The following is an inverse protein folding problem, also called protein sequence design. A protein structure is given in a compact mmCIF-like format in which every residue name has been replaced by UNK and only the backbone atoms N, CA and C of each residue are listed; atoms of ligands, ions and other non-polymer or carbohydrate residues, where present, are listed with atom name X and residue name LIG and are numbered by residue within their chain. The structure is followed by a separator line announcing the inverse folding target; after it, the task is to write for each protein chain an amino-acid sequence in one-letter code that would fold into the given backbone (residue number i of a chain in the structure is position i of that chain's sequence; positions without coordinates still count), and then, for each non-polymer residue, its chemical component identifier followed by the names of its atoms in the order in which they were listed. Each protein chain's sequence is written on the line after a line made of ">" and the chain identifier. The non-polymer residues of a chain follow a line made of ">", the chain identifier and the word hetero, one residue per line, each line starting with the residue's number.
data_IF_671070668743
#
_entry.id   IF_671070668743
#
_cell.length_a   1.000
_cell.length_b   1.000
_cell.length_c   1.000
_cell.angle_alpha   90.00
_cell.angle_beta   90.00
_cell.angle_gamma   90.00
#
_symmetry.space_group_name_H-M   'P 1'
#
loop_
_entity.id
_entity.type
_entity.pdbx_description
1 polymer ?
#
# COMPACT_ATOMS: atom_id res chain seq x y z
N UNK A 1 -12.90 -30.06 -7.60
CA UNK A 1 -12.76 -29.11 -7.80
C UNK A 1 -11.64 -27.95 -7.36
N UNK A 2 -11.09 -27.69 -6.53
CA UNK A 2 -10.18 -27.39 -5.42
C UNK A 2 -8.93 -28.15 -6.43
N UNK A 3 -8.35 -29.43 -6.28
CA UNK A 3 -8.19 -30.52 -7.06
C UNK A 3 -7.97 -30.05 -8.20
N UNK A 4 -8.69 -29.72 -9.74
CA UNK A 4 -9.24 -28.82 -10.78
C UNK A 4 -8.28 -27.92 -11.03
N UNK A 5 -8.82 -27.06 -10.26
CA UNK A 5 -8.42 -26.27 -10.48
C UNK A 5 -6.33 -25.47 -9.96
N UNK A 6 -6.36 -26.57 -8.62
CA UNK A 6 -4.31 -26.79 -8.70
C UNK A 6 -3.73 -27.60 -9.89
N UNK A 7 -4.37 -28.67 -10.44
CA UNK A 7 -4.04 -28.91 -11.50
C UNK A 7 -3.95 -28.13 -13.09
N UNK A 8 -4.91 -26.92 -13.04
CA UNK A 8 -5.15 -26.08 -14.27
C UNK A 8 -4.03 -25.17 -13.38
N UNK A 9 -3.94 -24.44 -13.17
CA UNK A 9 -2.70 -23.32 -12.44
C UNK A 9 -1.69 -23.86 -12.21
N UNK A 10 -0.92 -25.28 -11.90
CA UNK A 10 0.13 -26.13 -12.31
C UNK A 10 0.72 -26.69 -13.22
N UNK A 11 -0.33 -27.73 -13.84
CA UNK A 11 0.33 -28.08 -15.34
C UNK A 11 -0.45 -27.55 -16.56
N UNK A 12 -1.77 -27.47 -16.33
CA UNK A 12 -2.24 -27.63 -17.59
C UNK A 12 -2.05 -25.43 -18.02
N UNK A 13 -1.98 -24.45 -17.68
CA UNK A 13 -1.70 -23.32 -17.39
C UNK A 13 -0.68 -23.02 -15.90
N UNK A 14 0.15 -21.75 -16.19
CA UNK A 14 0.63 -21.07 -15.20
C UNK A 14 0.92 -19.58 -15.62
N UNK A 15 -0.06 -18.48 -15.00
CA UNK A 15 -0.26 -17.43 -15.41
C UNK A 15 1.02 -16.92 -15.36
N UNK A 16 1.38 -15.88 -16.30
CA UNK A 16 2.86 -14.90 -15.95
C UNK A 16 2.28 -13.30 -16.21
N UNK A 17 2.26 -12.49 -15.16
CA UNK A 17 2.26 -11.28 -15.86
C UNK A 17 3.25 -10.57 -16.58
N UNK A 18 2.77 -10.10 -17.00
CA UNK A 18 3.44 -9.01 -17.66
C UNK A 18 3.79 -7.41 -17.56
N UNK A 19 4.66 -7.03 -16.05
CA UNK A 19 4.60 -5.75 -15.41
C UNK A 19 5.37 -4.69 -16.52
N UNK A 20 5.10 -3.78 -16.62
CA UNK A 20 4.72 -2.98 -15.63
C UNK A 20 2.94 -2.65 -16.40
N UNK A 21 2.64 -3.64 -16.92
CA UNK A 21 1.23 -3.59 -17.53
C UNK A 21 -0.09 -4.31 -16.77
N UNK A 22 -1.53 -4.25 -17.12
CA UNK A 22 -2.25 -5.18 -17.10
C UNK A 22 -2.21 -6.29 -18.40
N UNK A 23 -1.41 -7.00 -18.32
CA UNK A 23 -1.05 -7.88 -19.48
C UNK A 23 -0.14 -8.69 -18.98
N UNK A 24 -0.37 -10.15 -19.53
CA UNK A 24 0.09 -11.78 -19.06
C UNK A 24 0.16 -12.53 -20.62
N UNK A 25 0.82 -13.90 -20.09
CA UNK A 25 0.77 -14.90 -21.08
C UNK A 25 0.55 -15.97 -20.04
N UNK A 26 0.08 -17.38 -20.70
CA UNK A 26 -0.11 -18.70 -20.29
C UNK A 26 1.11 -19.21 -20.43
N UNK A 27 2.03 -20.40 -19.27
CA UNK A 27 3.08 -21.40 -20.33
C UNK A 27 2.46 -22.63 -19.35
N UNK A 28 2.22 -23.48 -20.67
CA UNK A 28 1.80 -25.13 -19.79
C UNK A 28 1.11 -25.76 -20.59
N UNK A 29 0.73 -27.33 -20.73
CA UNK A 29 0.36 -28.04 -21.60
C UNK A 29 -0.64 -27.65 -22.70
N UNK A 30 -1.79 -26.75 -22.11
CA UNK A 30 -2.88 -26.33 -22.69
C UNK A 30 -2.62 -24.96 -23.96
N UNK A 31 -0.93 -24.35 -23.45
CA UNK A 31 -0.27 -23.11 -24.44
C UNK A 31 0.38 -24.30 -25.50
N UNK A 32 0.97 -25.01 -25.63
CA UNK A 32 1.91 -25.90 -25.92
C UNK A 32 1.18 -25.31 -27.63
N UNK A 33 1.88 -25.23 -28.36
CA UNK A 33 1.38 -25.46 -29.46
C UNK A 33 0.49 -23.88 -30.19
N UNK A 34 0.04 -23.59 -29.51
CA UNK A 34 -0.67 -22.26 -29.43
C UNK A 34 -2.11 -23.34 -29.34
N UNK A 35 -2.21 -23.97 -28.51
CA UNK A 35 -3.45 -24.68 -28.98
C UNK A 35 -4.48 -24.12 -27.87
N UNK A 36 -4.51 -22.77 -26.90
CA UNK A 36 -5.22 -22.29 -26.16
C UNK A 36 -4.70 -20.44 -25.98
N UNK A 37 -5.41 -19.58 -26.17
CA UNK A 37 -5.14 -18.47 -26.20
C UNK A 37 -5.11 -18.47 -24.29
N UNK A 38 -4.00 -17.02 -23.93
CA UNK A 38 -3.78 -16.82 -22.74
C UNK A 38 -5.38 -16.21 -21.78
N UNK A 39 -5.95 -15.25 -22.76
CA UNK A 39 -7.16 -14.75 -22.81
C UNK A 39 -8.42 -15.82 -22.50
N UNK A 40 -8.28 -16.82 -23.24
CA UNK A 40 -9.56 -18.15 -23.16
C UNK A 40 -9.40 -18.83 -21.58
N UNK A 41 -8.00 -19.30 -21.46
CA UNK A 41 -7.32 -19.81 -20.22
C UNK A 41 -7.74 -19.13 -18.60
N UNK A 42 -7.21 -17.65 -18.98
CA UNK A 42 -7.83 -16.83 -17.66
C UNK A 42 -9.15 -17.03 -17.76
N UNK A 43 -9.84 -16.90 -18.81
CA UNK A 43 -11.68 -16.86 -18.38
C UNK A 43 -12.02 -18.28 -17.71
N UNK A 44 -11.48 -19.64 -18.29
CA UNK A 44 -11.67 -21.02 -17.71
C UNK A 44 -11.30 -21.01 -16.28
N UNK A 45 -10.28 -20.22 -15.79
CA UNK A 45 -9.92 -20.05 -14.17
C UNK A 45 -11.09 -19.55 -13.57
N UNK A 46 -11.43 -18.41 -14.34
CA UNK A 46 -12.45 -17.47 -13.51
C UNK A 46 -13.92 -18.39 -13.20
N UNK A 47 -13.99 -19.20 -14.42
CA UNK A 47 -15.19 -20.52 -14.14
C UNK A 47 -14.97 -21.15 -13.24
N UNK A 48 -14.07 -21.95 -13.13
CA UNK A 48 -13.26 -22.80 -12.15
C UNK A 48 -13.37 -22.26 -10.68
N UNK A 49 -13.26 -21.09 -10.64
CA UNK A 49 -13.42 -20.64 -9.39
C UNK A 49 -14.76 -20.44 -8.99
N UNK A 50 -15.44 -20.14 -9.74
CA UNK A 50 -16.94 -19.93 -9.61
C UNK A 50 -17.55 -21.11 -9.39
N UNK A 51 -16.95 -22.23 -9.92
CA UNK A 51 -17.99 -23.57 -9.97
C UNK A 51 -17.37 -23.81 -8.17
N UNK A 52 -16.15 -23.77 -7.74
CA UNK A 52 -15.88 -23.97 -6.47
C UNK A 52 -16.58 -23.41 -5.39
N UNK A 53 -17.09 -21.62 -5.55
CA UNK A 53 -17.74 -21.27 -4.34
C UNK A 53 -18.82 -21.53 -4.52
N UNK A 54 -19.90 -22.11 -5.87
CA UNK A 54 -20.92 -22.57 -6.35
C UNK A 54 -20.73 -24.18 -5.12
N UNK A 55 -19.83 -24.98 -5.13
CA UNK A 55 -19.68 -26.16 -4.73
C UNK A 55 -19.99 -25.91 -3.31
N UNK A 56 -19.15 -25.35 -2.81
CA UNK A 56 -19.36 -24.84 -1.29
C UNK A 56 -20.74 -24.68 -0.87
N UNK A 57 -21.36 -23.55 -1.61
CA UNK A 57 -22.72 -23.02 -1.17
C UNK A 57 -24.02 -24.27 -1.15
N UNK A 58 -23.45 -25.28 -2.41
CA UNK A 58 -24.31 -26.15 -2.41
C UNK A 58 -24.16 -27.57 -1.33
N UNK A 59 -22.92 -27.21 -0.59
CA UNK A 59 -22.75 -28.50 0.57
C UNK A 59 -23.41 -27.48 1.89
N UNK A 60 -23.14 -26.44 1.83
CA UNK A 60 -23.91 -25.52 3.23
C UNK A 60 -25.55 -26.11 3.07
N UNK A 61 -25.91 -25.42 1.50
CA UNK A 61 -27.56 -25.69 1.48
C UNK A 61 -27.72 -26.77 1.70
N UNK A 62 -26.64 -27.92 1.08
CA UNK A 62 -27.37 -29.65 1.25
C UNK A 62 -27.78 -29.84 3.01
N UNK A 63 -26.87 -29.40 3.80
CA UNK A 63 -26.49 -29.36 5.06
C UNK A 63 -27.40 -28.89 5.69
N UNK A 64 -28.13 -27.40 5.28
CA UNK A 64 -29.17 -26.63 6.40
C UNK A 64 -30.30 -27.38 6.20
N UNK A 65 -30.78 -28.09 4.73
CA UNK A 65 -31.73 -28.98 4.52
C UNK A 65 -31.83 -30.03 5.35
N UNK A 66 -30.54 -30.56 5.66
CA UNK A 66 -30.86 -31.49 7.20
C UNK A 66 -31.09 -31.31 8.16
N UNK A 67 -30.73 -29.99 8.48
CA UNK A 67 -30.84 -29.53 9.57
C UNK A 67 -32.43 -29.15 9.53
N UNK A 68 -33.12 -28.60 8.57
CA UNK A 68 -34.33 -28.04 8.68
C UNK A 68 -35.23 -29.55 8.78
N UNK A 69 -34.94 -30.42 8.27
CA UNK A 69 -35.52 -31.83 8.77
C UNK A 69 -36.03 -32.62 9.71
N UNK A 70 -34.40 -31.89 10.54
CA UNK A 70 -34.39 -32.58 11.77
C UNK A 70 -35.54 -31.93 12.71
N UNK A 71 -36.00 -30.23 12.65
CA UNK A 71 -36.32 -29.37 12.71
C UNK A 71 -37.87 -29.74 12.86
N UNK A 72 -38.34 -30.87 12.15
CA UNK A 72 -39.64 -30.78 12.16
C UNK A 72 -40.71 -29.78 11.70
N UNK A 73 -39.86 -28.70 10.20
CA UNK A 73 -41.10 -27.42 10.13
C UNK A 73 -41.40 -27.64 9.10
N UNK A 74 -42.83 -27.60 8.73
CA UNK A 74 -43.91 -28.03 7.34
C UNK A 74 -43.42 -27.18 6.29
N UNK A 75 -42.24 -25.87 6.46
CA UNK A 75 -42.22 -24.71 5.21
C UNK A 75 -40.88 -25.57 4.54
N UNK A 76 -41.43 -25.39 3.39
CA UNK A 76 -40.85 -26.13 2.34
C UNK A 76 -39.80 -25.75 1.62
N UNK A 77 -38.41 -25.47 2.64
CA UNK A 77 -37.12 -24.50 2.76
C UNK A 77 -36.14 -25.61 1.47
N UNK A 78 -36.74 -26.82 0.59
CA UNK A 78 -35.84 -27.49 -0.51
C UNK A 78 -36.03 -25.77 -1.52
N UNK A 79 -37.20 -25.12 -1.83
CA UNK A 79 -37.48 -24.28 -2.45
C UNK A 79 -36.47 -23.08 -2.38
N UNK A 80 -36.34 -22.71 -1.25
CA UNK A 80 -35.41 -21.52 -1.34
C UNK A 80 -33.69 -22.17 -1.29
N UNK A 81 -33.53 -23.03 -1.41
CA UNK A 81 -32.42 -24.34 -1.42
C UNK A 81 -31.87 -24.38 -3.37
N UNK A 82 -32.58 -24.63 -3.52
CA UNK A 82 -33.14 -23.98 -4.97
C UNK A 82 -33.11 -23.08 -5.82
N UNK A 83 -33.20 -22.47 -5.73
CA UNK A 83 -33.52 -20.76 -5.91
C UNK A 83 -32.14 -20.15 -5.67
N UNK A 84 -31.58 -19.65 -4.22
CA UNK A 84 -30.60 -19.91 -3.79
C UNK A 84 -29.29 -20.25 -4.49
N UNK A 85 -29.28 -21.51 -5.00
CA UNK A 85 -28.18 -22.02 -5.94
C UNK A 85 -28.29 -21.65 -7.33
N UNK A 86 -29.60 -21.87 -7.79
CA UNK A 86 -29.53 -21.36 -9.01
C UNK A 86 -28.83 -19.67 -9.64
N UNK A 87 -29.63 -19.24 -8.59
CA UNK A 87 -29.11 -17.30 -8.33
C UNK A 87 -27.74 -16.81 -8.44
N UNK A 88 -27.26 -18.43 -7.55
CA UNK A 88 -25.47 -17.89 -7.71
C UNK A 88 -24.76 -18.48 -9.41
N UNK A 89 -25.09 -19.52 -9.47
CA UNK A 89 -24.78 -20.28 -10.98
C UNK A 89 -24.99 -19.63 -11.49
N UNK A 90 -26.39 -18.80 -11.83
CA UNK A 90 -26.53 -17.84 -13.01
C UNK A 90 -25.86 -16.62 -13.22
N UNK A 91 -25.62 -16.08 -11.75
CA UNK A 91 -24.16 -15.00 -11.35
C UNK A 91 -22.74 -15.41 -12.24
N UNK A 92 -22.63 -16.71 -11.64
CA UNK A 92 -21.19 -17.48 -12.48
C UNK A 92 -21.45 -17.32 -13.62
N UNK A 93 -22.03 -17.69 -14.10
CA UNK A 93 -22.26 -17.93 -16.33
C UNK A 93 -22.01 -16.38 -16.28
N UNK A 94 -22.87 -15.66 -15.83
CA UNK A 94 -22.60 -14.14 -16.13
C UNK A 94 -21.35 -13.48 -16.02
N UNK A 95 -21.01 -13.55 -14.86
CA UNK A 95 -19.16 -13.45 -14.69
C UNK A 95 -18.00 -14.12 -15.83
N UNK A 96 -18.53 -15.28 -16.36
CA UNK A 96 -17.49 -16.30 -17.50
C UNK A 96 -17.69 -15.20 -18.55
N UNK A 97 -19.01 -14.81 -19.04
CA UNK A 97 -19.34 -14.05 -20.05
C UNK A 97 -18.68 -12.72 -20.10
N UNK A 98 -19.31 -11.95 -19.01
CA UNK A 98 -18.20 -10.49 -18.80
C UNK A 98 -16.81 -10.93 -19.32
N UNK A 99 -16.23 -11.86 -18.50
CA UNK A 99 -14.55 -12.02 -18.24
C UNK A 99 -14.13 -12.14 -19.83
N UNK A 100 -14.81 -13.27 -20.89
CA UNK A 100 -14.59 -13.55 -22.08
C UNK A 100 -14.94 -12.24 -22.70
N UNK A 101 -15.92 -10.98 -22.47
CA UNK A 101 -16.00 -9.96 -23.21
C UNK A 101 -15.05 -8.62 -22.41
N UNK A 102 -14.30 -9.32 -21.67
CA UNK A 102 -13.55 -8.23 -21.71
C UNK A 102 -11.97 -8.16 -22.68
N UNK A 103 -11.81 -9.65 -23.15
CA UNK A 103 -10.73 -9.84 -24.28
C UNK A 103 -11.14 -9.05 -25.27
N UNK A 104 -9.79 -8.40 -26.27
CA UNK A 104 -9.32 -7.56 -27.04
C UNK A 104 -9.36 -8.43 -28.76
N UNK A 105 -9.31 -7.57 -29.63
CA UNK A 105 -8.99 -8.26 -30.91
C UNK A 105 -7.33 -7.87 -30.93
N UNK A 106 -6.55 -8.73 -30.93
CA UNK A 106 -4.71 -8.63 -31.35
C UNK A 106 -4.23 -7.77 -31.70
N UNK A 107 -4.99 -6.74 -32.83
CA UNK A 107 -4.67 -5.92 -33.87
C UNK A 107 -5.00 -4.38 -32.46
N UNK A 108 -5.81 -4.78 -31.56
CA UNK A 108 -5.99 -3.77 -30.79
C UNK A 108 -4.78 -3.32 -29.46
N UNK A 109 -5.06 -4.64 -29.06
CA UNK A 109 -3.71 -5.02 -28.13
C UNK A 109 -2.68 -4.08 -28.55
N UNK A 110 -1.82 -4.45 -30.10
CA UNK A 110 -0.94 -3.85 -30.56
C UNK A 110 -1.04 -2.54 -30.87
N UNK A 111 -2.15 -1.95 -30.82
CA UNK A 111 -2.47 -0.19 -30.80
C UNK A 111 -2.19 -0.05 -29.58
N UNK A 112 -2.54 -0.38 -28.31
CA UNK A 112 -2.45 0.39 -26.98
C UNK A 112 -1.14 0.13 -26.42
N UNK A 113 -0.58 -0.86 -26.93
CA UNK A 113 0.70 -1.30 -26.52
C UNK A 113 1.62 0.13 -27.51
N UNK A 114 1.64 0.01 -28.62
CA UNK A 114 2.23 1.12 -29.59
C UNK A 114 2.00 2.98 -29.02
N UNK A 115 0.70 2.81 -28.75
CA UNK A 115 0.50 4.37 -27.96
C UNK A 115 0.79 4.36 -26.46
N UNK A 116 0.63 3.70 -25.65
CA UNK A 116 1.03 3.71 -24.16
C UNK A 116 2.69 3.18 -24.30
N UNK A 117 2.90 2.42 -24.64
CA UNK A 117 3.87 1.61 -24.07
C UNK A 117 5.05 1.35 -25.53
N UNK A 118 4.99 2.08 -26.26
CA UNK A 118 6.40 1.90 -27.34
C UNK A 118 7.23 1.57 -27.31
N UNK A 119 8.10 1.36 -26.23
CA UNK A 119 9.20 0.90 -26.11
C UNK A 119 9.39 -0.68 -25.36
N UNK A 120 8.11 -1.52 -25.81
CA UNK A 120 8.44 -2.72 -25.03
C UNK A 120 7.75 -3.41 -26.40
N UNK A 121 7.40 -2.72 -27.67
CA UNK A 121 6.63 -3.34 -28.68
C UNK A 121 7.44 -4.69 -28.81
N UNK A 122 8.28 -4.25 -29.42
CA UNK A 122 9.80 -5.69 -29.87
C UNK A 122 9.82 -6.52 -29.01
N UNK A 123 9.43 -6.32 -27.50
CA UNK A 123 9.00 -7.64 -26.57
C UNK A 123 7.93 -8.18 -27.19
N UNK A 124 6.83 -7.72 -27.03
CA UNK A 124 5.49 -8.36 -26.99
C UNK A 124 5.03 -9.49 -28.82
N UNK A 125 6.12 -8.32 -29.30
CA UNK A 125 6.24 -8.96 -31.16
C UNK A 125 6.67 -10.13 -30.84
N UNK A 126 7.59 -10.64 -30.05
CA UNK A 126 8.38 -11.92 -29.59
C UNK A 126 7.05 -12.85 -28.65
N UNK A 127 6.65 -12.44 -28.37
CA UNK A 127 5.18 -13.04 -27.54
C UNK A 127 4.33 -13.61 -28.98
N UNK A 128 4.50 -15.09 -28.69
CA UNK A 128 3.47 -15.92 -29.67
C UNK A 128 2.22 -16.19 -28.91
N UNK A 129 1.80 -15.60 -28.01
CA UNK A 129 0.41 -15.56 -27.24
C UNK A 129 0.40 -14.66 -26.12
N UNK A 130 0.00 -13.56 -25.52
CA UNK A 130 -0.23 -13.32 -24.86
C UNK A 130 -1.87 -12.75 -24.25
N UNK A 131 -2.11 -11.55 -23.12
CA UNK A 131 -3.29 -11.38 -23.68
C UNK A 131 -3.32 -9.97 -22.59
N UNK A 132 -4.27 -8.76 -23.22
CA UNK A 132 -3.64 -7.25 -22.50
C UNK A 132 -5.11 -7.05 -22.22
N UNK A 133 -5.62 -6.20 -21.15
CA UNK A 133 -6.71 -5.84 -20.73
C UNK A 133 -6.72 -4.21 -20.50
N UNK A 134 -7.39 -3.48 -21.03
CA UNK A 134 -7.43 -1.64 -20.94
C UNK A 134 -8.59 -1.69 -19.99
N UNK A 135 -9.09 -0.92 -19.25
CA UNK A 135 -10.26 -0.26 -18.39
C UNK A 135 -11.32 0.07 -18.90
N UNK A 136 -12.02 -0.98 -19.74
CA UNK A 136 -13.41 -0.87 -20.48
C UNK A 136 -14.55 -1.01 -19.21
N UNK A 137 -15.67 -0.95 -20.10
CA UNK A 137 -17.03 -1.04 -19.17
C UNK A 137 -16.95 -2.41 -18.58
N UNK A 138 -16.79 -3.83 -19.63
CA UNK A 138 -16.78 -5.16 -19.41
C UNK A 138 -15.79 -5.17 -17.88
N UNK A 139 -14.51 -4.76 -17.93
CA UNK A 139 -13.30 -4.46 -16.96
C UNK A 139 -14.43 -3.73 -15.13
N UNK A 140 -15.13 -2.66 -15.81
CA UNK A 140 -15.84 -2.46 -14.70
C UNK A 140 -17.00 -3.53 -14.19
N UNK A 141 -17.63 -4.31 -15.35
CA UNK A 141 -19.08 -4.98 -14.80
C UNK A 141 -18.37 -6.40 -14.18
N UNK A 142 -16.76 -6.41 -14.33
CA UNK A 142 -16.32 -7.71 -13.69
C UNK A 142 -15.86 -7.64 -12.41
N UNK A 143 -15.22 -6.31 -11.80
CA UNK A 143 -15.60 -6.10 -10.13
C UNK A 143 -16.77 -5.38 -10.14
N UNK A 144 -17.55 -4.96 -10.25
CA UNK A 144 -19.05 -4.65 -9.82
C UNK A 144 -19.75 -6.21 -9.62
N UNK A 145 -19.61 -7.16 -10.74
CA UNK A 145 -20.02 -8.35 -10.62
C UNK A 145 -19.21 -9.23 -9.55
N UNK A 146 -17.92 -9.25 -9.26
CA UNK A 146 -17.05 -9.78 -8.37
C UNK A 146 -17.77 -9.44 -6.64
N UNK A 147 -18.10 -8.35 -6.80
CA UNK A 147 -18.42 -7.59 -5.31
C UNK A 147 -20.03 -8.20 -4.79
N UNK A 148 -20.64 -8.03 -5.81
CA UNK A 148 -22.07 -8.64 -5.60
C UNK A 148 -22.13 -10.21 -5.51
N UNK A 149 -21.44 -10.78 -6.38
CA UNK A 149 -21.56 -12.09 -6.22
C UNK A 149 -20.90 -12.90 -4.72
N UNK A 150 -19.64 -11.85 -4.19
CA UNK A 150 -18.89 -12.57 -3.01
C UNK A 150 -20.01 -12.24 -1.78
N UNK A 151 -20.82 -11.18 -1.84
CA UNK A 151 -21.08 -10.16 -1.23
C UNK A 151 -22.75 -11.22 -0.74
N UNK A 152 -23.44 -11.53 -2.07
CA UNK A 152 -24.57 -12.98 -2.36
C UNK A 152 -24.08 -14.28 -1.61
N UNK A 153 -23.02 -14.95 -2.09
CA UNK A 153 -22.26 -15.75 -1.02
C UNK A 153 -22.07 -15.89 0.40
N UNK A 154 -21.41 -14.44 0.52
CA UNK A 154 -21.39 -14.48 2.03
C UNK A 154 -22.52 -14.37 3.05
N UNK A 155 -23.46 -13.77 2.26
CA UNK A 155 -24.82 -13.52 3.29
C UNK A 155 -25.44 -15.23 3.11
N UNK A 156 -25.19 -15.52 2.14
CA UNK A 156 -26.34 -17.27 2.14
C UNK A 156 -25.39 -17.81 3.12
N UNK A 157 -23.77 -18.23 3.22
CA UNK A 157 -23.19 -18.71 4.03
C UNK A 157 -23.38 -18.40 5.27
N UNK A 158 -23.78 -16.70 5.89
CA UNK A 158 -24.03 -16.40 6.73
C UNK A 158 -25.04 -17.07 7.46
N UNK A 159 -26.27 -16.47 6.96
CA UNK A 159 -27.58 -17.23 7.13
C UNK A 159 -27.62 -18.67 6.97
N UNK A 160 -27.35 -19.29 6.38
CA UNK A 160 -27.27 -20.46 6.53
C UNK A 160 -26.18 -21.49 7.71
N UNK A 161 -24.92 -20.90 7.92
CA UNK A 161 -24.95 -20.65 9.66
C UNK A 161 -25.45 -20.63 10.74
N UNK A 162 -25.91 -19.81 10.61
CA UNK A 162 -26.79 -19.30 11.54
C UNK A 162 -28.54 -19.86 12.26
N UNK A 163 -28.79 -20.38 10.86
CA UNK A 163 -29.61 -21.11 11.10
C UNK A 163 -29.43 -22.82 11.82
N UNK A 164 -27.90 -22.95 10.95
CA UNK A 164 -28.07 -24.07 11.21
C UNK A 164 -27.36 -24.40 13.21
N UNK A 165 -26.72 -23.60 13.30
CA UNK A 165 -26.15 -23.44 14.62
C UNK A 165 -27.67 -23.23 15.60
N UNK A 166 -28.35 -22.34 15.27
CA UNK A 166 -29.62 -22.32 16.34
C UNK A 166 -30.43 -23.28 16.58
N UNK A 167 -30.62 -24.12 15.39
CA UNK A 167 -31.37 -25.40 15.44
C UNK A 167 -30.12 -26.79 16.10
N UNK A 168 -29.11 -26.66 16.10
CA UNK A 168 -27.83 -27.12 17.10
C UNK A 168 -28.03 -27.02 18.46
N UNK A 169 -28.13 -25.74 18.75
CA UNK A 169 -29.12 -25.34 19.61
C UNK A 169 -29.66 -25.72 20.57
N UNK A 170 -31.16 -25.71 20.28
CA UNK A 170 -32.15 -26.78 20.35
C UNK A 170 -32.37 -28.45 20.12
N UNK A 171 -31.45 -28.67 19.31
CA UNK A 171 -31.37 -30.14 19.37
C UNK A 171 -30.60 -30.74 20.28
N UNK A 172 -29.16 -29.60 21.16
CA UNK A 172 -28.51 -29.67 22.17
C UNK A 172 -29.92 -30.24 23.66
N UNK A 173 -30.45 -29.76 23.67
CA UNK A 173 -31.98 -30.01 25.13
C UNK A 173 -32.75 -31.63 24.51
N UNK A 174 -32.41 -31.98 23.31
CA UNK A 174 -33.41 -33.41 22.81
C UNK A 174 -32.37 -34.27 22.43
N UNK A 175 -31.17 -34.34 22.27
CA UNK A 175 -30.43 -35.04 21.26
C UNK A 175 -29.17 -36.14 22.15
N UNK A 176 -29.02 -37.57 21.89
CA UNK A 176 -28.15 -37.79 22.85
C UNK A 176 -26.49 -37.19 22.59
N UNK A 177 -25.75 -37.18 23.72
CA UNK A 177 -24.45 -35.99 23.52
C UNK A 177 -23.58 -36.92 22.07
N UNK A 178 -23.82 -38.22 22.08
CA UNK A 178 -22.77 -38.86 20.76
C UNK A 178 -22.98 -38.61 19.10
N UNK A 179 -24.58 -38.35 18.88
CA UNK A 179 -25.12 -37.44 17.93
C UNK A 179 -25.11 -36.22 17.77
N UNK A 180 -25.45 -35.64 19.03
CA UNK A 180 -24.87 -33.95 18.94
C UNK A 180 -23.61 -33.92 18.35
N UNK A 181 -22.20 -34.31 19.38
CA UNK A 181 -21.04 -33.99 18.93
C UNK A 181 -20.85 -34.71 17.31
N UNK A 182 -21.21 -36.12 16.46
CA UNK A 182 -21.22 -35.91 15.41
C UNK A 182 -21.94 -34.51 14.40
N UNK A 183 -22.91 -34.22 14.84
CA UNK A 183 -23.78 -33.02 14.30
C UNK A 183 -22.20 -31.63 14.52
N UNK A 184 -21.83 -31.55 15.77
CA UNK A 184 -21.41 -30.66 15.59
C UNK A 184 -20.01 -30.79 15.29
N UNK A 185 -19.07 -31.56 15.16
CA UNK A 185 -18.14 -32.04 14.24
C UNK A 185 -18.76 -31.59 12.55
N UNK A 186 -19.29 -32.57 12.15
CA UNK A 186 -19.89 -31.87 10.82
C UNK A 186 -19.98 -30.63 10.44
N UNK A 187 -20.73 -30.00 11.00
CA UNK A 187 -20.81 -28.49 10.56
C UNK A 187 -19.30 -27.47 11.30
N UNK A 188 -18.50 -28.00 12.02
CA UNK A 188 -16.78 -27.90 12.10
C UNK A 188 -16.21 -28.01 11.10
N UNK A 189 -16.39 -28.68 10.63
CA UNK A 189 -15.56 -29.25 9.25
C UNK A 189 -16.43 -28.31 8.01
N UNK A 190 -17.22 -27.85 7.99
CA UNK A 190 -17.82 -27.36 6.78
C UNK A 190 -17.36 -26.15 6.71
N UNK A 191 -17.38 -24.82 8.55
CA UNK A 191 -16.84 -23.89 8.42
C UNK A 191 -15.20 -23.94 7.94
N UNK A 192 -14.55 -24.95 8.43
CA UNK A 192 -12.93 -24.69 7.79
C UNK A 192 -12.62 -24.82 6.45
N UNK A 193 -13.71 -25.47 5.80
CA UNK A 193 -13.45 -25.36 4.34
C UNK A 193 -13.82 -23.69 3.66
N UNK A 194 -14.92 -23.54 4.31
CA UNK A 194 -14.99 -21.66 4.18
C UNK A 194 -13.90 -20.90 4.33
N UNK A 195 -13.17 -21.72 5.33
CA UNK A 195 -12.04 -20.60 6.15
C UNK A 195 -10.87 -21.16 4.78
N UNK A 196 -10.65 -22.05 4.97
CA UNK A 196 -9.20 -22.21 3.87
C UNK A 196 -9.61 -21.83 2.53
N UNK A 197 -10.80 -22.25 2.34
CA UNK A 197 -11.14 -21.31 0.77
C UNK A 197 -10.59 -19.49 0.67
N UNK A 198 -11.25 -19.44 1.94
CA UNK A 198 -10.83 -17.95 2.08
C UNK A 198 -9.65 -17.53 1.60
N UNK A 199 -8.70 -18.43 2.83
CA UNK A 199 -7.60 -17.84 2.71
C UNK A 199 -6.60 -18.21 1.24
N UNK A 200 -7.00 -19.08 0.81
CA UNK A 200 -6.65 -19.25 -0.20
C UNK A 200 -6.80 -18.43 -1.42
N UNK A 201 -8.06 -17.68 -1.48
CA UNK A 201 -8.18 -16.28 -2.40
C UNK A 201 -7.75 -15.26 -1.79
N UNK A 202 -7.63 -14.39 -0.83
CA UNK A 202 -7.27 -13.47 -0.18
C UNK A 202 -5.69 -13.15 -0.77
N UNK A 203 -4.94 -13.56 -1.27
CA UNK A 203 -3.62 -13.41 -1.70
C UNK A 203 -3.79 -13.08 -3.10
N UNK A 204 -4.53 -13.85 -3.38
CA UNK A 204 -4.65 -13.63 -5.34
C UNK A 204 -5.53 -11.96 -4.97
N UNK A 205 -6.37 -12.00 -4.40
CA UNK A 205 -7.14 -11.05 -4.10
C UNK A 205 -6.68 -9.40 -4.35
N UNK A 206 -5.27 -9.58 -3.03
CA UNK A 206 -4.06 -9.00 -2.67
C UNK A 206 -3.08 -8.33 -3.71
N UNK A 207 -2.84 -9.37 -4.92
CA UNK A 207 -2.03 -9.14 -5.69
C UNK A 207 -2.99 -8.58 -7.13
N UNK A 208 -4.14 -9.00 -7.05
CA UNK A 208 -4.95 -8.27 -8.04
C UNK A 208 -5.09 -6.44 -7.81
N UNK A 209 -5.18 -6.14 -6.49
CA UNK A 209 -5.67 -4.92 -5.94
C UNK A 209 -4.18 -4.82 -5.95
N UNK A 210 -2.87 -4.90 -5.84
CA UNK A 210 -1.63 -4.16 -6.40
C UNK A 210 -1.52 -4.39 -7.89
N UNK A 211 -2.07 -4.95 -8.46
CA UNK A 211 -2.53 -4.64 -9.88
C UNK A 211 -3.21 -3.60 -10.66
N UNK A 212 -3.95 -3.16 -9.20
CA UNK A 212 -4.99 -1.90 -9.80
C UNK A 212 -4.80 -0.94 -9.32
N UNK A 213 -3.43 -0.81 -8.75
CA UNK A 213 -3.16 0.05 -7.89
C UNK A 213 -1.94 0.40 -8.75
N UNK A 214 -1.96 0.99 -10.25
CA UNK A 214 -0.98 0.78 -10.87
C UNK A 214 -0.26 2.60 -10.54
N UNK A 215 0.79 1.91 -9.88
CA UNK A 215 1.47 3.77 -9.73
C UNK A 215 2.19 4.44 -10.87
N UNK A 216 1.40 5.54 -11.25
CA UNK A 216 1.53 5.66 -13.04
C UNK A 216 2.69 6.83 -12.87
N UNK A 217 3.02 7.37 -11.34
CA UNK A 217 4.40 8.35 -10.85
C UNK A 217 5.36 7.37 -11.31
N UNK A 218 5.75 5.92 -11.07
CA UNK A 218 6.84 4.95 -11.11
C UNK A 218 6.97 4.44 -12.64
N UNK A 219 6.22 4.51 -13.71
CA UNK A 219 6.45 4.24 -15.28
C UNK A 219 7.35 5.54 -15.68
N UNK A 220 6.40 6.55 -15.54
CA UNK A 220 6.47 7.96 -16.06
C UNK A 220 7.95 8.71 -15.69
N UNK A 221 8.40 8.35 -14.26
CA UNK A 221 9.55 8.33 -13.93
C UNK A 221 10.63 7.63 -14.56
N UNK A 222 10.65 6.36 -15.11
CA UNK A 222 11.79 5.55 -15.76
C UNK A 222 11.82 6.06 -17.32
N UNK A 223 10.75 6.04 -17.69
CA UNK A 223 10.56 6.41 -18.88
C UNK A 223 11.46 7.85 -18.94
N UNK A 224 10.68 9.17 -18.59
CA UNK A 224 11.39 10.31 -18.44
C UNK A 224 13.25 9.74 -17.96
N UNK A 225 14.04 9.01 -17.32
CA UNK A 225 15.09 8.94 -16.92
C UNK A 225 15.86 8.08 -18.51
N UNK A 226 15.12 7.20 -18.89
CA UNK A 226 15.37 6.61 -20.38
C UNK A 226 15.45 7.49 -21.42
N UNK A 227 15.18 9.03 -21.97
CA UNK A 227 14.67 9.57 -22.69
C UNK A 227 15.73 11.00 -22.25
N UNK A 228 16.02 11.04 -20.78
CA UNK A 228 17.38 11.94 -20.21
C UNK A 228 18.64 11.36 -20.76
N UNK A 229 18.57 9.93 -20.36
CA UNK A 229 20.14 9.54 -21.05
C UNK A 229 20.38 9.01 -22.49
N UNK A 230 19.29 9.10 -23.21
CA UNK A 230 19.47 9.02 -24.37
C UNK A 230 20.03 10.16 -25.13
N UNK A 231 19.75 11.04 -24.76
CA UNK A 231 20.40 12.80 -25.22
C UNK A 231 21.76 12.65 -24.38
N UNK A 232 21.84 11.93 -23.48
CA UNK A 232 23.56 12.44 -22.89
C UNK A 232 23.00 13.48 -21.52
N UNK A 233 21.88 14.15 -21.43
CA UNK A 233 21.69 15.23 -20.41
C UNK A 233 21.45 14.73 -18.99
N UNK A 234 21.93 15.19 -17.93
CA UNK A 234 22.12 14.60 -16.28
C UNK A 234 20.73 14.91 -16.11
N UNK A 235 19.86 15.91 -16.25
CA UNK A 235 18.20 16.62 -15.70
C UNK A 235 17.60 17.21 -16.58
N UNK A 236 16.41 17.24 -16.76
CA UNK A 236 15.15 17.53 -17.43
C UNK A 236 14.51 18.45 -16.22
N UNK A 237 14.30 19.88 -17.02
CA UNK A 237 13.25 20.39 -16.56
C UNK A 237 11.76 20.00 -16.51
N UNK A 238 11.21 19.81 -15.54
CA UNK A 238 9.32 19.29 -15.58
C UNK A 238 8.56 20.04 -15.92
N UNK A 239 8.75 21.69 -16.19
CA UNK A 239 7.76 22.37 -15.99
C UNK A 239 7.31 23.63 -14.97
N UNK A 240 7.92 23.33 -13.78
CA UNK A 240 8.10 23.98 -12.61
C UNK A 240 9.34 25.11 -12.52
N UNK A 241 8.43 26.46 -13.01
CA UNK A 241 9.22 27.65 -12.50
C UNK A 241 9.32 28.14 -10.91
N UNK A 242 10.25 28.34 -9.94
CA UNK A 242 10.24 28.46 -8.81
C UNK A 242 10.77 30.18 -8.72
N UNK A 243 10.02 31.17 -7.70
CA UNK A 243 11.07 32.84 -7.59
C UNK A 243 11.59 32.30 -6.36
N UNK A 244 11.82 30.81 -5.87
CA UNK A 244 11.99 31.02 -4.12
C UNK A 244 12.25 29.18 -4.30
N UNK A 245 12.65 29.28 -2.83
CA UNK A 245 12.78 27.15 -2.56
C UNK A 245 11.15 26.78 -1.83
N UNK A 246 10.35 27.79 -1.44
CA UNK A 246 9.39 27.23 -0.78
C UNK A 246 8.04 26.66 -2.21
N UNK A 247 7.52 25.69 -1.17
CA UNK A 247 6.71 25.38 -2.69
C UNK A 247 5.76 26.50 -2.71
N UNK A 248 5.59 27.29 -2.08
CA UNK A 248 4.55 28.68 -2.44
C UNK A 248 4.97 29.75 -3.18
N UNK A 249 6.19 29.45 -3.48
CA UNK A 249 6.87 30.36 -4.58
C UNK A 249 7.53 29.72 -5.59
N UNK A 250 6.55 28.67 -6.54
CA UNK A 250 6.71 27.96 -7.31
C UNK A 250 5.16 27.51 -8.34
N UNK A 251 5.65 28.05 -9.26
CA UNK A 251 4.02 28.00 -10.66
C UNK A 251 4.60 26.82 -11.38
N UNK A 252 3.64 26.43 -11.77
CA UNK A 252 3.47 25.16 -13.19
C UNK A 252 2.92 26.18 -14.91
N UNK A 253 4.13 26.14 -15.48
CA UNK A 253 4.22 26.62 -16.78
C UNK A 253 2.45 26.26 -17.63
N UNK A 254 1.81 25.03 -17.21
CA UNK A 254 0.67 25.55 -17.58
C UNK A 254 -0.31 25.45 -16.87
N UNK A 255 -0.56 26.14 -16.20
CA UNK A 255 -1.13 26.97 -14.78
C UNK A 255 -1.93 25.73 -14.35
N UNK A 256 -1.43 24.81 -13.92
CA UNK A 256 -2.22 23.79 -12.59
C UNK A 256 -1.54 24.21 -11.55
N UNK A 257 -2.58 23.56 -11.01
CA UNK A 257 -2.58 24.31 -9.06
C UNK A 257 -2.27 23.28 -7.95
N UNK A 258 -2.49 21.83 -8.86
CA UNK A 258 -2.10 20.61 -7.72
C UNK A 258 -1.10 20.12 -8.32
N UNK A 259 -0.16 20.94 -6.95
CA UNK A 259 1.28 20.79 -6.37
C UNK A 259 1.57 19.32 -5.60
N UNK A 260 1.86 18.58 -5.83
CA UNK A 260 2.03 17.18 -5.24
C UNK A 260 4.01 17.08 -5.29
N UNK A 261 4.26 17.57 -6.27
CA UNK A 261 5.69 17.90 -5.93
C UNK A 261 6.04 18.42 -4.66
N UNK A 262 7.60 18.00 -3.88
CA UNK A 262 8.00 17.85 -2.55
C UNK A 262 9.61 17.68 -3.03
N UNK A 263 10.19 16.81 -3.47
CA UNK A 263 11.36 16.85 -4.05
C UNK A 263 12.37 17.86 -3.93
N UNK A 264 12.39 18.52 -3.73
CA UNK A 264 12.95 20.27 -4.16
C UNK A 264 14.74 19.77 -3.78
N UNK A 265 15.30 20.27 -4.49
CA UNK A 265 16.88 19.70 -4.21
C UNK A 265 17.39 20.10 -2.98
N UNK A 266 18.26 19.55 -2.30
CA UNK A 266 18.35 20.25 -0.84
C UNK A 266 19.99 21.31 -1.39
N UNK A 267 20.17 22.34 -1.21
CA UNK A 267 20.74 23.42 -1.10
C UNK A 267 21.90 22.91 -1.12
N UNK A 268 22.74 22.58 -1.80
CA UNK A 268 24.46 22.11 -2.35
C UNK A 268 25.52 23.38 -2.06
N UNK A 269 24.37 24.57 -2.39
CA UNK A 269 25.58 25.68 -2.67
C UNK A 269 25.20 26.20 -0.96
N UNK A 270 24.41 26.40 -0.55
CA UNK A 270 24.55 26.36 1.13
C UNK A 270 26.26 25.82 1.65
N UNK A 271 27.05 26.03 1.58
CA UNK A 271 28.57 25.85 2.11
C UNK A 271 28.29 25.41 3.12
N UNK A 272 28.58 23.93 4.29
CA UNK A 272 28.61 23.89 5.20
C UNK A 272 29.96 23.94 6.34
N UNK A 273 30.13 25.10 6.92
CA UNK A 273 31.39 25.42 7.64
C UNK A 273 31.52 24.95 9.14
N UNK A 274 30.04 24.46 9.33
CA UNK A 274 30.20 23.88 10.51
C UNK A 274 30.00 22.03 10.54
N UNK A 275 30.74 21.28 10.30
CA UNK A 275 30.94 20.25 10.41
C UNK A 275 31.00 19.35 11.52
N UNK A 276 30.27 18.24 12.29
CA UNK A 276 30.66 17.51 13.16
C UNK A 276 30.35 15.94 12.95
N UNK A 277 30.47 14.97 12.97
CA UNK A 277 30.66 13.28 12.93
C UNK A 277 29.87 13.13 11.83
N UNK A 278 29.88 13.45 10.38
CA UNK A 278 29.33 13.69 8.99
C UNK A 278 28.33 14.47 9.00
N UNK A 279 27.94 14.86 10.11
CA UNK A 279 26.79 16.32 10.01
C UNK A 279 26.88 17.62 9.85
N UNK A 280 26.11 18.62 8.78
CA UNK A 280 26.29 19.27 9.27
C UNK A 280 25.35 20.54 9.55
N UNK A 281 25.31 21.85 10.52
CA UNK A 281 24.21 22.28 11.23
C UNK A 281 24.48 23.44 10.69
N UNK A 282 23.23 23.90 10.83
CA UNK A 282 23.02 25.13 10.02
C UNK A 282 21.94 26.42 10.77
N UNK A 283 22.88 27.44 11.52
CA UNK A 283 22.35 28.28 12.55
C UNK A 283 20.97 28.84 11.49
N UNK A 284 19.81 29.27 12.05
CA UNK A 284 18.56 30.41 10.99
C UNK A 284 18.34 31.34 12.24
N UNK A 285 19.08 32.97 11.86
CA UNK A 285 18.87 33.63 13.15
C UNK A 285 17.53 34.06 13.52
N UNK A 286 17.05 33.89 12.11
CA UNK A 286 15.03 33.91 12.13
C UNK A 286 14.34 33.66 13.36
N UNK A 287 13.62 34.16 14.05
CA UNK A 287 13.12 34.15 15.22
C UNK A 287 11.82 33.26 15.26
N UNK A 288 11.72 32.37 15.09
CA UNK A 288 10.25 31.90 14.95
C UNK A 288 9.67 30.30 16.41
N UNK A 289 8.30 30.21 16.24
CA UNK A 289 7.85 29.07 17.14
C UNK A 289 8.86 27.92 16.55
N UNK A 290 8.26 27.06 17.57
CA UNK A 290 9.26 25.74 17.91
C UNK A 290 8.36 24.94 16.61
N UNK A 291 7.10 24.84 16.04
CA UNK A 291 6.53 24.21 14.85
C UNK A 291 6.63 24.76 13.89
N UNK A 292 7.17 26.35 13.36
CA UNK A 292 7.67 26.64 12.49
C UNK A 292 9.01 26.26 12.06
N UNK A 293 10.21 26.58 12.98
CA UNK A 293 11.38 25.79 12.74
C UNK A 293 11.75 24.47 12.54
N UNK A 294 10.73 23.61 12.74
CA UNK A 294 10.77 22.26 12.28
C UNK A 294 10.32 22.05 10.81
N UNK A 295 9.30 22.92 10.12
CA UNK A 295 9.01 22.93 9.29
C UNK A 295 9.45 23.83 7.63
N UNK A 296 10.66 24.91 8.65
CA UNK A 296 11.83 25.46 8.09
C UNK A 296 12.71 24.50 7.64
N UNK A 297 13.20 23.86 8.99
CA UNK A 297 14.75 22.84 8.01
C UNK A 297 13.81 21.54 7.38
N UNK A 298 12.46 21.34 7.09
CA UNK A 298 11.79 20.48 6.36
C UNK A 298 12.14 20.74 4.88
N UNK A 299 11.44 22.09 4.63
CA UNK A 299 11.67 23.14 3.58
C UNK A 299 13.02 22.88 3.22
N UNK A 300 13.74 23.06 4.20
CA UNK A 300 15.13 23.00 3.34
C UNK A 300 15.74 22.03 2.89
N UNK A 301 15.30 20.60 2.83
CA UNK A 301 15.88 19.51 2.96
C UNK A 301 16.47 19.10 3.75
N UNK A 302 16.33 19.76 5.29
CA UNK A 302 17.03 19.76 6.72
C UNK A 302 16.18 18.66 7.26
N UNK A 303 17.26 18.50 9.04
CA UNK A 303 16.15 17.87 10.16
C UNK A 303 16.05 18.99 11.10
N UNK A 304 15.21 18.99 11.61
CA UNK A 304 15.12 19.81 12.73
C UNK A 304 16.36 19.13 13.84
N UNK A 305 17.69 20.26 14.45
CA UNK A 305 18.36 19.26 15.13
C UNK A 305 18.15 18.49 16.46
N UNK A 306 18.80 17.15 15.99
CA UNK A 306 19.40 16.29 17.41
C UNK A 306 20.46 16.25 17.80
N UNK A 307 20.66 15.36 19.10
CA UNK A 307 21.77 15.95 19.63
C UNK A 307 22.21 14.29 20.57
N UNK A 308 23.36 13.87 20.37
CA UNK A 308 23.28 12.81 20.53
C UNK A 308 24.61 12.40 21.52
N UNK A 309 25.41 13.49 21.80
CA UNK A 309 26.61 13.36 22.72
C UNK A 309 26.99 14.29 22.93
N UNK A 310 27.69 14.12 23.82
CA UNK A 310 28.62 15.55 24.70
C UNK A 310 29.50 16.18 24.04
N UNK A 311 29.98 15.55 22.92
CA UNK A 311 31.34 16.16 21.97
C UNK A 311 30.11 17.01 20.56
N UNK A 312 28.94 16.07 20.52
CA UNK A 312 28.30 16.80 19.44
C UNK A 312 27.43 18.46 20.48
N UNK A 313 27.31 18.18 21.18
CA UNK A 313 26.25 19.43 21.93
C UNK A 313 27.62 20.44 22.23
N UNK A 314 28.54 19.76 22.52
CA UNK A 314 30.02 20.90 22.98
C UNK A 314 30.38 21.34 21.65
N UNK A 315 30.16 20.99 20.53
CA UNK A 315 30.92 21.29 19.15
C UNK A 315 29.69 22.61 18.62
N UNK A 316 28.01 22.28 18.69
CA UNK A 316 27.29 23.22 18.29
C UNK A 316 27.49 24.63 19.31
N UNK A 317 27.53 24.17 20.45
CA UNK A 317 27.83 25.51 21.29
C UNK A 317 29.02 26.50 21.68
N UNK A 318 30.06 25.53 20.97
CA UNK A 318 31.13 26.34 21.40
C UNK A 318 31.19 27.45 19.41
N UNK A 319 29.98 27.14 18.56
CA UNK A 319 30.37 27.38 17.43
C UNK A 319 29.70 29.02 17.44
N UNK A 320 29.53 29.42 18.39
CA UNK A 320 28.38 30.54 18.60
C UNK A 320 28.81 31.48 19.73
N UNK A 321 29.94 32.54 19.34
CA UNK A 321 29.66 33.80 20.25
C UNK A 321 29.28 34.89 20.85
N UNK A 322 27.63 33.97 21.22
CA UNK A 322 26.59 35.30 21.40
C UNK A 322 25.88 34.69 22.45
N UNK A 323 25.35 35.15 23.37
CA UNK A 323 24.22 34.82 24.17
C UNK A 323 22.99 34.99 23.62
N UNK A 324 22.71 33.31 23.26
CA UNK A 324 21.26 33.71 22.65
C UNK A 324 20.62 31.66 23.49
N UNK A 325 19.64 31.51 23.09
CA UNK A 325 18.67 30.35 23.05
C UNK A 325 18.23 29.94 21.56
N UNK A 326 18.90 28.65 21.35
CA UNK A 326 18.43 28.03 19.77
C UNK A 326 17.61 26.91 19.91
N UNK A 327 16.37 27.27 18.97
CA UNK A 327 15.62 25.76 19.29
C UNK A 327 16.36 24.17 19.12
N UNK A 328 16.26 23.06 19.60
CA UNK A 328 16.43 21.89 18.87
C UNK A 328 15.60 21.76 18.63
N UNK A 329 15.76 20.16 18.00
CA UNK A 329 14.30 19.74 17.18
C UNK A 329 13.87 18.33 18.75
N UNK A 330 13.69 19.14 19.80
CA UNK A 330 13.76 17.75 20.73
C UNK A 330 12.56 18.91 21.95
N UNK A 331 11.32 17.69 22.02
CA UNK A 331 10.77 17.84 22.81
C UNK A 331 10.66 17.34 24.61
N UNK A 332 10.35 17.70 25.51
CA UNK A 332 10.73 16.73 26.52
C UNK A 332 9.18 17.53 27.72
N UNK A 333 8.18 16.47 28.24
CA UNK A 333 7.34 16.44 28.47
C UNK A 333 8.17 16.59 30.25
N UNK A 334 7.33 17.33 31.18
CA UNK A 334 7.71 17.26 32.75
C UNK A 334 7.69 15.81 33.38
N UNK A 335 9.05 15.23 33.44
CA UNK A 335 9.15 13.96 34.26
C UNK A 335 9.96 13.01 33.45
N UNK A 336 10.44 12.96 31.64
CA UNK A 336 11.43 12.06 31.22
C UNK A 336 11.29 12.36 29.77
N UNK A 337 12.37 11.72 29.34
CA UNK A 337 12.98 11.46 27.97
C UNK A 337 12.70 12.53 27.07
N UNK A 338 13.35 13.18 26.12
CA UNK A 338 13.43 14.26 25.43
C UNK A 338 13.26 13.27 23.73
N UNK A 339 11.92 13.74 23.13
CA UNK A 339 11.66 13.14 21.86
C UNK A 339 12.36 13.88 20.24
N UNK A 340 12.78 13.41 19.99
CA UNK A 340 13.76 14.05 18.74
C UNK A 340 12.49 14.11 17.63
N UNK A 341 12.30 15.39 16.89
CA UNK A 341 11.48 15.39 15.91
C UNK A 341 11.81 14.44 14.42
N UNK A 342 13.07 14.74 14.43
CA UNK A 342 13.62 13.41 13.61
C UNK A 342 13.99 11.99 13.24
N UNK A 343 13.02 11.33 14.97
CA UNK A 343 12.69 10.10 14.90
C UNK A 343 14.07 9.40 15.21
N UNK A 344 15.02 10.07 15.93
CA UNK A 344 16.04 9.75 16.24
C UNK A 344 16.21 9.18 17.75
N UNK A 345 17.08 8.34 18.82
CA UNK A 345 16.70 7.88 19.68
C UNK A 345 17.24 9.30 21.20
N UNK A 346 17.23 8.66 21.90
CA UNK A 346 17.23 9.28 23.24
C UNK A 346 18.86 8.27 24.02
N UNK A 347 19.93 8.57 23.81
CA UNK A 347 21.10 8.36 24.15
C UNK A 347 21.99 9.19 25.23
N UNK A 348 21.36 10.48 24.99
CA UNK A 348 22.42 11.41 25.93
C UNK A 348 21.98 12.38 27.16
N UNK A 349 20.73 12.66 26.58
CA UNK A 349 19.85 13.83 27.32
C UNK A 349 19.18 14.03 28.26
N UNK A 350 19.47 13.23 29.46
CA UNK A 350 18.83 13.31 30.44
C UNK A 350 19.80 14.38 31.96
N UNK A 351 20.85 14.80 31.78
CA UNK A 351 21.60 14.86 33.37
C UNK A 351 22.23 16.78 32.39
N UNK A 352 21.82 17.11 31.47
CA UNK A 352 22.03 18.44 31.24
C UNK A 352 20.71 19.51 30.74
N UNK A 353 18.88 19.18 30.99
CA UNK A 353 18.16 19.58 31.15
C UNK A 353 17.53 19.97 32.22
N UNK A 354 17.56 21.25 32.14
CA UNK A 354 16.44 22.70 33.17
C UNK A 354 15.47 22.79 32.40
N UNK A 355 14.05 22.14 33.43
CA UNK A 355 12.79 22.56 32.92
C UNK A 355 12.30 23.34 33.20
N UNK A 356 11.86 24.67 32.47
CA UNK A 356 10.96 25.99 32.34
C UNK A 356 9.58 26.15 32.31
N UNK A 357 9.39 26.72 31.59
CA UNK A 357 8.48 27.84 31.51
C UNK A 357 7.42 26.56 29.90
N UNK A 358 7.61 25.41 30.09
CA UNK A 358 7.41 24.83 28.77
C UNK A 358 7.59 23.15 28.19
N UNK A 359 7.77 22.58 27.38
CA UNK A 359 8.17 21.98 26.91
C UNK A 359 9.34 21.82 25.86
N UNK A 360 9.31 22.40 24.68
CA UNK A 360 10.01 22.82 23.82
C UNK A 360 11.24 22.92 24.26
N UNK A 361 13.02 21.69 23.96
CA UNK A 361 13.84 22.38 23.89
C UNK A 361 14.22 23.13 23.32
N UNK A 362 15.39 23.89 24.14
CA UNK A 362 16.32 25.04 23.49
C UNK A 362 17.72 25.19 23.95
N UNK A 363 18.68 25.14 23.58
CA UNK A 363 20.60 25.40 24.13
C UNK A 363 20.28 26.40 24.03
N UNK A 364 21.46 26.99 25.69
CA UNK A 364 21.73 27.97 25.84
C UNK A 364 23.14 28.34 25.35
N UNK A 365 23.83 29.19 24.57
CA UNK A 365 25.09 29.49 24.41
C UNK A 365 25.18 30.85 24.63
N UNK A 366 27.31 31.03 25.42
CA UNK A 366 27.55 31.96 26.13
C UNK A 366 28.46 31.83 25.30
N UNK A 367 29.23 33.55 25.46
CA UNK A 367 30.38 34.09 24.37
C UNK A 367 31.40 33.69 24.78
N UNK A 368 31.52 33.38 25.95
CA UNK A 368 33.30 32.44 26.18
C UNK A 368 33.02 30.86 25.49
N UNK A 369 32.04 30.21 24.80
CA UNK A 369 32.28 29.26 24.18
C UNK A 369 31.94 27.94 25.46
N UNK A 370 31.07 28.18 26.22
CA UNK A 370 31.44 27.34 28.10
C UNK A 370 29.72 26.81 28.05
N UNK A 371 28.81 27.22 26.99
CA UNK A 371 27.13 26.87 26.70
C UNK A 371 27.49 25.76 26.54
N UNK A 372 26.05 25.35 26.21
CA UNK A 372 25.58 24.30 26.05
C UNK A 372 24.30 23.39 26.83
N UNK A 373 23.94 24.53 28.05
CA UNK A 373 23.10 23.63 28.83
C UNK A 373 21.43 23.86 28.27
N UNK A 374 20.80 23.24 28.52
CA UNK A 374 19.20 22.94 27.80
C UNK A 374 17.99 23.50 28.82
N UNK A 375 17.06 24.21 28.31
CA UNK A 375 16.19 24.31 29.19
C UNK A 375 15.08 24.33 28.06
N UNK A 376 13.79 23.74 29.13
CA UNK A 376 12.85 23.64 28.09
C UNK A 376 11.82 25.21 28.34
N UNK A 377 11.43 25.29 26.99
CA UNK A 377 11.14 26.43 26.87
C UNK A 377 9.09 26.26 26.56
N UNK A 378 8.42 27.87 26.07
CA UNK A 378 6.47 27.18 25.99
C UNK A 378 7.06 27.47 24.43
N UNK A 379 6.49 26.63 23.44
CA UNK A 379 6.86 26.33 22.24
C UNK A 379 6.43 27.31 20.74
N UNK A 380 5.85 28.70 21.99
CA UNK A 380 4.92 29.56 21.23
C UNK A 380 6.31 30.65 21.30
N UNK A 381 7.41 30.75 22.08
CA UNK A 381 7.94 31.82 22.12
C UNK A 381 8.98 31.42 20.32
N UNK A 382 9.52 32.58 20.66
CA UNK A 382 10.32 33.19 19.01
C UNK A 382 11.64 33.05 19.13
N UNK A 383 12.00 31.85 18.94
CA UNK A 383 13.80 32.02 18.91
C UNK A 383 14.49 31.64 17.59
N UNK A 384 16.01 31.53 17.34
CA UNK A 384 16.54 31.37 16.34
C UNK A 384 16.90 29.85 16.46
N UNK A 385 16.94 29.00 15.20
CA UNK A 385 16.51 27.31 15.00
C UNK A 385 17.95 27.04 14.32
N UNK A 386 18.48 24.98 14.99
CA UNK A 386 19.24 24.53 14.33
C UNK A 386 18.85 23.55 13.38
N UNK A 387 19.54 23.11 11.87
CA UNK A 387 18.88 22.42 11.20
C UNK A 387 20.15 21.72 11.05
N UNK A 388 19.69 20.05 10.67
CA UNK A 388 21.32 19.55 10.37
C UNK A 388 20.43 17.96 9.46
N UNK A 389 21.99 17.97 8.62
CA UNK A 389 21.42 16.71 7.58
C UNK A 389 23.09 16.29 7.71
N UNK A 390 23.07 15.24 6.93
CA UNK A 390 24.48 14.40 6.66
C UNK A 390 25.35 15.44 5.70
N UNK A 391 26.84 14.92 5.69
CA UNK A 391 27.95 15.83 4.37
C UNK A 391 27.43 14.54 3.31
N UNK A 392 27.01 15.36 2.45
CA UNK A 392 26.82 14.85 1.07
C UNK A 392 27.88 15.05 0.11
N UNK A 393 28.63 13.83 -0.52
CA UNK A 393 29.93 13.79 -1.53
C UNK A 393 29.17 13.94 -2.78
N UNK A 394 30.14 14.79 -3.49
CA UNK A 394 30.45 15.20 -4.74
C UNK A 394 30.29 13.98 -6.32
N UNK A 395 30.33 12.75 -5.10
CA UNK A 395 30.45 11.75 -6.39
C UNK A 395 29.44 10.73 -5.96
N UNK A 396 28.28 10.96 -4.37
CA UNK A 396 27.46 9.79 -4.00
C UNK A 396 26.15 10.79 -3.34
N UNK A 397 24.89 10.96 -3.82
CA UNK A 397 24.02 11.61 -2.99
C UNK A 397 23.45 10.92 -1.52
N UNK A 398 22.62 11.74 -0.85
CA UNK A 398 22.47 11.67 0.76
C UNK A 398 21.40 11.69 1.24
#
# INVERSE_FOLDING_TARGET
>A
MCFIIDIHLTVLMQPQPLHPMPAGFCTGLLTYRNFASSHILMTSVIGLLGSQVSGLVLCFLRKYLHFQKLNRTNVSHKAFAVIAFGVLYLIVIAMVIVTYKCGMPREEEFRIIREKYPQYEAGFQSLSNFALYDFNIYWIALLSGTTIGSFYAGALFGYTTFTMLNILMELRKMSSSSNFKKQKKALSSLIAQLITTLLAIVPIAILALSLLIEFDYAQDNRALVSFVNQYNESDIWLGLNCTGLSKNSCEWDDQTTDMSYSNFAIDVTKKCDYIYNNNCYFLYEQQVPFAMADIECQQGGYKFSSVHSYLENRFIASNYMVEMSIWLGGVAANGGLIVWSDGSQEDYGYSTLKYGNGSCVSMITHYDHTGGEWITRNCSDYLPFLCKRPVCSEIGGC
#
